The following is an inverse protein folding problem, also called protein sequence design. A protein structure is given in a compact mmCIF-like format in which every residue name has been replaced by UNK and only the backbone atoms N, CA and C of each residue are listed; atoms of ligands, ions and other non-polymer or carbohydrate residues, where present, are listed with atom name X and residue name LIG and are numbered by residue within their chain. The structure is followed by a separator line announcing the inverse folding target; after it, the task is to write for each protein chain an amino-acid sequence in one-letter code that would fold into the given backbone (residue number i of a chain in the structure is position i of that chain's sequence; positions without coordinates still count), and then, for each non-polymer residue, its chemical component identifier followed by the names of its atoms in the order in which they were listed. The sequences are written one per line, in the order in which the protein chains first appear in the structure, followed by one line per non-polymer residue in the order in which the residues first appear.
data_IF_594503623571
#
_entry.id   IF_594503623571
#
_cell.length_a   1.000
_cell.length_b   1.000
_cell.length_c   1.000
_cell.angle_alpha   90.00
_cell.angle_beta   90.00
_cell.angle_gamma   90.00
#
_symmetry.space_group_name_H-M   'P 1'
#
loop_
_entity.id
_entity.type
_entity.pdbx_description
1 polymer ?
#
# COMPACT_ATOMS: atom_id res chain seq x y z
N UNK A 1 30.31 10.01 -25.35
CA UNK A 1 29.50 9.75 -24.72
C UNK A 1 29.53 8.52 -23.36
N UNK A 2 29.88 8.86 -21.89
CA UNK A 2 30.22 7.45 -21.29
C UNK A 2 29.21 6.59 -20.72
N UNK A 3 28.79 5.38 -21.81
CA UNK A 3 27.98 4.39 -21.54
C UNK A 3 27.60 3.85 -20.41
N UNK A 4 28.88 3.71 -19.74
CA UNK A 4 28.98 3.23 -18.42
C UNK A 4 28.05 3.83 -17.44
N UNK A 5 28.01 5.02 -17.29
CA UNK A 5 26.85 6.10 -16.43
C UNK A 5 25.70 5.41 -16.21
N UNK A 6 25.13 4.70 -17.86
CA UNK A 6 23.92 4.73 -18.29
C UNK A 6 23.44 3.97 -18.35
N UNK A 7 24.11 2.22 -17.55
CA UNK A 7 23.85 1.19 -17.86
C UNK A 7 23.05 0.66 -16.91
N UNK A 8 22.91 1.43 -15.44
CA UNK A 8 22.20 1.14 -14.46
C UNK A 8 20.81 1.32 -14.45
N UNK A 9 20.42 2.39 -15.37
CA UNK A 9 19.10 2.36 -16.09
C UNK A 9 18.38 1.58 -16.74
N UNK A 10 19.31 0.56 -17.42
CA UNK A 10 18.92 -0.34 -18.49
C UNK A 10 18.07 -1.15 -18.13
N UNK A 11 17.70 -1.59 -16.75
CA UNK A 11 16.53 -2.81 -16.13
C UNK A 11 15.26 -1.93 -16.92
N UNK A 12 14.98 -0.63 -16.04
CA UNK A 12 14.18 0.11 -15.97
C UNK A 12 13.10 0.47 -17.36
N UNK A 13 14.49 0.81 -18.16
CA UNK A 13 13.95 0.50 -20.04
C UNK A 13 13.33 -1.03 -20.36
N UNK A 14 14.06 -2.22 -19.72
CA UNK A 14 13.72 -3.75 -20.14
C UNK A 14 12.40 -3.86 -19.41
N UNK A 15 12.02 -3.41 -18.62
CA UNK A 15 10.51 -3.48 -17.40
C UNK A 15 9.70 -2.40 -18.58
N UNK A 16 10.03 -1.20 -18.98
CA UNK A 16 8.90 -0.54 -19.34
C UNK A 16 8.67 -0.82 -20.67
N UNK A 17 9.55 -1.47 -21.62
CA UNK A 17 9.26 -2.29 -22.91
C UNK A 17 8.44 -3.86 -22.19
N UNK A 18 8.53 -4.46 -21.35
CA UNK A 18 7.88 -5.74 -21.34
C UNK A 18 6.35 -5.15 -20.71
N UNK A 19 5.83 -3.75 -20.09
CA UNK A 19 5.07 -3.38 -19.40
C UNK A 19 4.19 -3.07 -20.63
N UNK A 20 4.75 -2.37 -21.61
CA UNK A 20 3.90 -1.65 -22.86
C UNK A 20 3.62 -3.35 -23.17
N UNK A 21 3.95 -4.18 -23.63
CA UNK A 21 4.03 -5.08 -24.19
C UNK A 21 2.60 -6.06 -23.32
N UNK A 22 2.54 -5.95 -21.83
CA UNK A 22 1.89 -6.47 -21.16
C UNK A 22 0.11 -5.72 -21.26
N UNK A 23 0.38 -4.52 -21.40
CA UNK A 23 -0.56 -3.34 -21.13
C UNK A 23 -1.64 -3.26 -22.77
N UNK A 24 -0.64 -3.56 -23.40
CA UNK A 24 -1.72 -3.69 -24.71
C UNK A 24 -2.60 -5.19 -24.32
N UNK A 25 -2.10 -6.03 -23.73
CA UNK A 25 -3.37 -7.38 -23.79
C UNK A 25 -4.14 -6.99 -22.97
N UNK A 26 -4.33 -6.69 -21.91
CA UNK A 26 -4.85 -5.66 -21.02
C UNK A 26 -6.40 -5.70 -21.63
N UNK A 27 -7.42 -6.09 -21.23
CA UNK A 27 -9.08 -5.06 -21.17
C UNK A 27 -9.43 -4.08 -20.89
N UNK A 28 -9.40 -2.70 -21.56
CA UNK A 28 -9.76 -1.64 -20.84
C UNK A 28 -11.20 -1.22 -20.40
N UNK A 29 -11.41 -1.71 -20.93
CA UNK A 29 -12.96 -1.44 -21.83
C UNK A 29 -13.99 -2.54 -20.50
N UNK A 30 -13.74 -2.59 -19.34
CA UNK A 30 -14.64 -3.60 -18.51
C UNK A 30 -14.99 -2.77 -16.81
N UNK A 31 -15.82 -3.84 -16.46
CA UNK A 31 -16.22 -3.55 -15.02
C UNK A 31 -16.91 -1.87 -14.96
N UNK A 32 -15.62 -0.93 -14.08
CA UNK A 32 -16.34 0.28 -13.90
C UNK A 32 -16.14 1.36 -14.96
N UNK A 33 -15.53 0.75 -16.21
CA UNK A 33 -15.03 1.90 -17.16
C UNK A 33 -16.42 2.36 -17.97
N UNK A 34 -17.32 1.33 -18.16
CA UNK A 34 -18.81 1.94 -18.86
C UNK A 34 -19.91 2.97 -17.77
N UNK A 35 -19.61 2.77 -16.58
CA UNK A 35 -20.01 3.33 -15.39
C UNK A 35 -19.67 4.85 -15.76
N UNK A 36 -18.42 4.97 -15.67
CA UNK A 36 -17.85 6.20 -15.83
C UNK A 36 -17.78 6.96 -17.11
N UNK A 37 -17.93 6.43 -18.29
CA UNK A 37 -17.93 6.69 -19.30
C UNK A 37 -19.46 7.32 -19.69
N UNK A 38 -20.73 6.96 -18.85
CA UNK A 38 -21.56 6.66 -18.80
C UNK A 38 -21.89 8.43 -18.04
N UNK A 39 -21.15 8.67 -16.82
CA UNK A 39 -21.51 9.39 -16.43
C UNK A 39 -20.87 10.74 -16.67
N UNK A 40 -19.63 10.91 -17.20
CA UNK A 40 -18.88 11.97 -17.78
C UNK A 40 -19.69 12.59 -19.59
N UNK A 41 -20.45 11.23 -19.66
CA UNK A 41 -21.36 11.75 -20.89
C UNK A 41 -22.64 12.41 -20.49
N UNK A 42 -22.68 12.57 -19.43
CA UNK A 42 -23.95 13.52 -19.10
C UNK A 42 -23.65 14.62 -18.12
N UNK A 43 -21.92 14.46 -17.51
CA UNK A 43 -21.80 15.67 -16.42
C UNK A 43 -20.05 16.11 -17.01
N UNK A 44 -20.59 17.76 -17.50
CA UNK A 44 -18.92 18.46 -18.30
C UNK A 44 -18.23 17.61 -17.23
N UNK A 45 -16.92 16.79 -17.63
CA UNK A 45 -15.89 17.42 -16.99
C UNK A 45 -15.20 18.39 -16.01
N UNK A 46 -14.94 19.26 -17.28
CA UNK A 46 -14.21 20.63 -17.09
C UNK A 46 -14.75 21.30 -16.19
N UNK A 47 -16.21 21.77 -15.92
CA UNK A 47 -17.57 21.92 -15.01
C UNK A 47 -17.39 22.67 -13.89
N UNK A 48 -17.34 23.58 -13.31
CA UNK A 48 -16.92 23.96 -11.49
C UNK A 48 -18.43 24.38 -11.30
N UNK A 49 -19.84 24.10 -11.83
CA UNK A 49 -20.84 23.92 -11.51
C UNK A 49 -21.27 22.61 -10.64
N UNK A 50 -22.83 22.80 -10.02
CA UNK A 50 -23.44 21.66 -9.51
C UNK A 50 -23.58 20.50 -10.31
N UNK A 51 -23.53 20.60 -11.97
CA UNK A 51 -23.92 19.73 -13.04
C UNK A 51 -22.47 19.31 -13.70
N UNK A 52 -21.29 19.44 -12.98
CA UNK A 52 -19.87 19.20 -13.74
C UNK A 52 -19.99 17.93 -12.61
N UNK A 53 -18.80 17.28 -13.89
CA UNK A 53 -18.45 15.69 -12.93
C UNK A 53 -18.36 15.59 -11.80
N UNK A 54 -17.17 16.46 -11.12
CA UNK A 54 -16.34 16.69 -9.46
C UNK A 54 -17.78 16.51 -8.53
N UNK A 55 -18.67 17.72 -9.12
CA UNK A 55 -19.77 18.17 -7.87
C UNK A 55 -21.14 17.24 -7.94
N UNK A 56 -20.82 16.52 -8.95
CA UNK A 56 -21.50 15.21 -8.77
C UNK A 56 -21.28 14.05 -8.33
N UNK A 57 -20.18 13.76 -8.44
CA UNK A 57 -19.74 12.38 -8.14
C UNK A 57 -19.51 13.06 -6.08
N UNK A 58 -18.84 14.10 -5.79
CA UNK A 58 -18.98 14.55 -4.45
C UNK A 58 -20.23 14.39 -3.90
N UNK A 59 -21.48 15.18 -4.55
CA UNK A 59 -22.28 14.80 -4.10
C UNK A 59 -23.10 13.13 -4.03
N UNK A 60 -23.01 12.46 -4.53
CA UNK A 60 -23.40 11.14 -4.97
C UNK A 60 -23.02 10.55 -4.67
N UNK A 61 -21.49 10.41 -4.34
CA UNK A 61 -20.37 8.87 -4.08
C UNK A 61 -19.59 9.47 -3.89
N UNK A 62 -18.59 10.07 -3.85
CA UNK A 62 -17.35 9.89 -2.88
C UNK A 62 -16.42 10.43 -3.11
N UNK A 63 -15.74 11.28 -2.28
CA UNK A 63 -14.52 12.24 -1.40
C UNK A 63 -13.43 12.13 -2.54
N UNK A 64 -13.52 10.89 -3.27
CA UNK A 64 -12.13 10.61 -4.17
C UNK A 64 -11.50 11.88 -5.67
N UNK A 65 -12.24 12.89 -5.10
CA UNK A 65 -12.48 14.01 -6.16
C UNK A 65 -11.24 13.79 -7.40
N UNK A 66 -9.74 13.64 -7.06
CA UNK A 66 -8.68 14.14 -7.87
C UNK A 66 -8.63 12.86 -8.94
N UNK A 67 -8.40 11.66 -7.89
CA UNK A 67 -8.44 10.36 -8.49
C UNK A 67 -9.68 9.79 -9.38
N UNK A 68 -10.92 10.26 -8.98
CA UNK A 68 -12.11 9.97 -9.95
C UNK A 68 -12.37 11.13 -11.42
N UNK A 69 -11.20 12.30 -11.00
CA UNK A 69 -11.00 13.21 -11.95
C UNK A 69 -10.23 12.45 -13.12
N UNK A 70 -9.23 11.84 -12.55
CA UNK A 70 -8.23 10.98 -14.01
C UNK A 70 -8.60 10.33 -14.30
N UNK A 71 -9.62 9.42 -13.93
CA UNK A 71 -10.76 8.23 -14.26
C UNK A 71 -11.33 8.92 -15.49
N UNK A 72 -12.39 10.36 -14.67
CA UNK A 72 -12.74 10.73 -15.91
C UNK A 72 -11.80 11.10 -17.49
N UNK A 73 -10.69 11.59 -17.03
CA UNK A 73 -9.96 12.14 -18.30
C UNK A 73 -9.62 10.67 -19.19
N UNK A 74 -9.26 9.18 -18.37
CA UNK A 74 -8.73 8.09 -18.82
C UNK A 74 -9.92 7.73 -19.90
N UNK A 75 -11.35 8.14 -19.39
CA UNK A 75 -12.36 6.89 -20.02
C UNK A 75 -12.91 8.49 -21.33
N UNK A 76 -12.07 9.36 -21.49
CA UNK A 76 -12.64 10.22 -22.17
C UNK A 76 -11.62 10.49 -23.47
N UNK A 77 -10.53 10.08 -23.36
CA UNK A 77 -8.97 9.45 -24.46
C UNK A 77 -9.52 7.77 -24.82
N UNK A 78 -8.60 7.81 -25.82
CA UNK A 78 -7.95 6.77 -26.34
C UNK A 78 -7.29 5.52 -25.24
N UNK A 79 -7.27 4.60 -25.02
CA UNK A 79 -7.12 3.51 -23.99
C UNK A 79 -5.86 3.27 -24.39
N UNK A 80 -5.27 3.85 -25.08
CA UNK A 80 -3.34 3.29 -25.85
C UNK A 80 -3.32 4.29 -24.32
N UNK A 81 -3.89 5.80 -24.29
CA UNK A 81 -3.09 7.17 -23.40
C UNK A 81 -2.83 6.08 -21.95
N UNK A 82 -3.75 5.37 -21.45
CA UNK A 82 -4.23 4.89 -20.07
C UNK A 82 -2.89 3.70 -20.34
N UNK A 83 -2.57 2.72 -21.18
CA UNK A 83 -1.70 1.80 -21.35
C UNK A 83 -0.33 2.49 -21.19
N UNK A 84 -0.04 3.85 -22.13
CA UNK A 84 1.15 4.13 -22.35
C UNK A 84 1.56 4.61 -20.21
N UNK A 85 0.49 5.81 -19.97
CA UNK A 85 1.06 6.50 -18.45
C UNK A 85 0.83 5.17 -17.42
N UNK A 86 0.15 4.15 -17.71
CA UNK A 86 0.27 2.97 -16.14
C UNK A 86 1.30 2.29 -16.02
N UNK A 87 1.85 1.66 -17.96
CA UNK A 87 3.36 1.36 -17.98
C UNK A 87 4.18 2.39 -17.01
N UNK A 88 3.82 3.63 -17.30
CA UNK A 88 5.05 4.48 -16.98
C UNK A 88 5.00 4.31 -15.68
N UNK A 89 3.84 4.30 -14.94
CA UNK A 89 3.54 4.35 -13.39
C UNK A 89 4.13 3.55 -12.67
N UNK A 90 4.15 2.39 -13.18
CA UNK A 90 4.75 1.04 -12.70
C UNK A 90 6.11 0.75 -12.38
N UNK A 91 6.77 1.22 -14.14
CA UNK A 91 8.61 1.85 -13.66
C UNK A 91 8.74 3.08 -12.92
N UNK A 92 8.13 4.00 -12.81
CA UNK A 92 8.33 5.44 -11.59
C UNK A 92 8.07 4.56 -10.50
N UNK A 93 7.43 3.38 -10.18
CA UNK A 93 7.48 2.99 -8.62
C UNK A 93 8.92 1.82 -8.62
N UNK A 94 9.27 1.26 -9.55
CA UNK A 94 10.46 0.41 -9.44
C UNK A 94 11.62 1.82 -8.80
N UNK A 95 11.69 2.54 -9.85
CA UNK A 95 12.87 3.74 -9.67
C UNK A 95 12.81 3.99 -8.63
N UNK A 96 11.86 4.43 -8.06
CA UNK A 96 11.49 5.43 -6.65
C UNK A 96 11.58 3.81 -5.61
N UNK A 97 11.45 3.00 -5.31
CA UNK A 97 11.73 1.92 -4.39
C UNK A 97 13.13 1.69 -4.63
N UNK A 98 13.92 1.38 -5.28
CA UNK A 98 15.49 1.46 -5.41
C UNK A 98 15.85 2.81 -4.86
N UNK A 99 15.46 4.13 -5.53
CA UNK A 99 15.86 5.34 -4.72
C UNK A 99 15.37 5.54 -3.43
N UNK A 100 14.67 5.26 -3.11
CA UNK A 100 14.69 5.29 -1.34
C UNK A 100 15.28 4.33 -0.59
N UNK A 101 15.43 3.60 -1.16
CA UNK A 101 15.48 2.27 -0.12
C UNK A 101 17.45 2.02 0.17
N UNK A 102 18.00 2.02 -1.27
CA UNK A 102 18.90 2.23 -1.53
C UNK A 102 20.36 3.52 -1.49
N UNK A 103 21.18 3.59 -1.09
CA UNK A 103 22.03 4.49 -1.34
C UNK A 103 24.00 3.81 -2.12
N UNK A 104 23.56 2.75 -2.41
CA UNK A 104 24.89 2.07 -3.25
C UNK A 104 24.70 2.88 -4.55
N UNK A 105 25.40 3.28 -5.04
CA UNK A 105 25.84 3.80 -6.54
C UNK A 105 26.68 2.52 -6.93
N UNK A 106 27.54 1.92 -6.81
CA UNK A 106 28.31 0.81 -6.94
C UNK A 106 27.17 -0.40 -7.57
N UNK A 107 26.55 -0.90 -6.73
CA UNK A 107 25.76 -1.93 -7.05
C UNK A 107 23.95 -1.36 -7.45
N UNK A 108 23.87 -0.70 -8.04
CA UNK A 108 22.93 0.15 -8.09
C UNK A 108 22.13 -0.56 -9.38
N UNK A 109 23.08 -1.41 -10.53
CA UNK A 109 22.00 -1.81 -11.67
C UNK A 109 21.47 -3.31 -11.19
N UNK A 110 22.17 -3.95 -9.93
CA UNK A 110 21.55 -5.46 -9.12
C UNK A 110 20.07 -4.69 -8.63
N UNK A 111 20.05 -3.92 -7.72
CA UNK A 111 19.32 -3.23 -7.27
C UNK A 111 17.73 -2.30 -8.02
N UNK A 112 18.44 -2.08 -9.13
CA UNK A 112 17.27 -1.62 -10.02
C UNK A 112 16.64 -2.85 -10.55
N UNK A 113 17.12 -3.73 -10.69
CA UNK A 113 16.98 -5.47 -11.54
C UNK A 113 15.98 -5.90 -10.26
N UNK A 114 16.19 -5.80 -9.15
CA UNK A 114 15.84 -6.42 -7.65
C UNK A 114 14.23 -5.44 -8.12
N UNK A 115 14.21 -3.87 -7.95
CA UNK A 115 13.17 -3.60 -7.70
C UNK A 115 11.72 -3.61 -8.71
N UNK A 116 12.72 -3.69 -10.13
CA UNK A 116 11.78 -4.07 -11.60
C UNK A 116 11.02 -5.40 -11.37
N UNK A 117 11.93 -6.40 -10.69
CA UNK A 117 11.19 -7.92 -10.48
C UNK A 117 10.14 -8.11 -9.38
N UNK A 118 10.42 -7.11 -7.82
CA UNK A 118 9.44 -7.39 -6.91
C UNK A 118 7.83 -6.24 -7.43
N UNK A 119 8.03 -5.53 -8.59
CA UNK A 119 7.36 -4.87 -9.29
C UNK A 119 6.79 -5.61 -9.97
N UNK A 120 6.96 -6.13 -11.09
CA UNK A 120 7.04 -7.32 -11.46
C UNK A 120 6.07 -8.62 -10.96
N UNK A 121 6.64 -9.19 -9.86
CA UNK A 121 5.99 -10.06 -9.13
C UNK A 121 4.67 -9.48 -8.70
N UNK A 122 4.87 -8.21 -8.05
CA UNK A 122 3.23 -7.43 -7.80
C UNK A 122 2.63 -7.61 -8.56
N UNK A 123 2.33 -7.03 -9.82
CA UNK A 123 1.76 -7.29 -10.83
C UNK A 123 1.10 -9.00 -11.53
N UNK A 124 1.69 -9.60 -11.58
CA UNK A 124 1.47 -11.13 -11.64
C UNK A 124 0.86 -11.60 -10.80
N UNK A 125 1.10 -11.72 -9.33
CA UNK A 125 0.62 -12.36 -8.28
C UNK A 125 -0.64 -11.56 -7.88
N UNK A 126 -1.17 -10.38 -8.21
CA UNK A 126 -2.17 -9.48 -8.08
C UNK A 126 -2.95 -8.83 -8.79
N UNK A 127 -3.22 -9.73 -9.86
CA UNK A 127 -3.81 -9.13 -11.50
C UNK A 127 -5.27 -9.84 -11.02
N UNK A 128 -5.51 -10.41 -10.53
CA UNK A 128 -7.01 -10.23 -10.36
C UNK A 128 -7.28 -9.16 -9.59
N UNK A 129 -7.24 -8.83 -8.82
CA UNK A 129 -6.75 -7.57 -7.61
C UNK A 129 -7.29 -6.11 -8.52
N UNK A 130 -5.95 -6.03 -9.29
CA UNK A 130 -5.94 -4.98 -10.54
C UNK A 130 -6.88 -5.19 -11.53
N UNK A 131 -7.73 -6.22 -11.67
CA UNK A 131 -8.95 -6.12 -12.47
C UNK A 131 -10.07 -6.26 -12.13
N UNK A 132 -10.32 -6.10 -11.05
CA UNK A 132 -11.46 -6.30 -9.85
C UNK A 132 -12.57 -5.69 -10.33
N UNK A 133 -12.13 -3.75 -10.33
CA UNK A 133 -13.09 -2.94 -11.17
C UNK A 133 -13.03 -2.67 -12.13
N UNK A 134 -11.92 -3.06 -12.93
CA UNK A 134 -11.40 -3.08 -14.34
C UNK A 134 -10.19 -1.87 -14.40
N UNK A 135 -8.84 -2.48 -15.14
CA UNK A 135 -7.64 -2.16 -14.99
C UNK A 135 -7.39 -0.56 -14.73
N UNK A 136 -8.25 0.08 -15.41
CA UNK A 136 -8.05 1.33 -15.70
C UNK A 136 -8.42 2.33 -14.21
N UNK A 137 -9.74 1.62 -14.10
CA UNK A 137 -10.05 2.04 -12.61
C UNK A 137 -9.46 1.96 -11.39
N UNK A 138 -9.10 0.36 -11.67
CA UNK A 138 -8.22 0.19 -9.72
C UNK A 138 -6.85 0.49 -10.05
N UNK A 139 -6.22 0.87 -11.16
CA UNK A 139 -5.18 1.16 -10.92
C UNK A 139 -5.14 2.19 -10.98
N UNK A 140 -5.61 3.41 -11.66
CA UNK A 140 -5.81 4.62 -11.24
C UNK A 140 -6.14 5.56 -9.95
N UNK A 141 -7.43 4.44 -9.40
CA UNK A 141 -7.48 4.97 -7.62
C UNK A 141 -6.74 3.94 -6.70
N UNK A 142 -6.08 3.11 -6.92
CA UNK A 142 -5.19 2.83 -6.02
C UNK A 142 -3.26 2.50 -6.16
N UNK A 143 -3.38 2.24 -7.26
CA UNK A 143 -1.53 2.35 -8.07
C UNK A 143 -0.67 3.84 -8.37
N UNK A 144 -1.74 4.90 -8.76
CA UNK A 144 -1.05 5.86 -9.36
C UNK A 144 -1.12 6.65 -7.39
N UNK A 145 -2.11 6.75 -6.87
CA UNK A 145 -1.93 7.39 -5.52
C UNK A 145 -1.03 6.82 -4.61
N UNK A 146 -0.45 5.36 -4.75
CA UNK A 146 1.07 5.16 -4.13
C UNK A 146 2.10 5.30 -5.19
N UNK A 147 2.04 5.72 -6.20
CA UNK A 147 3.43 5.97 -6.86
C UNK A 147 3.22 7.53 -6.22
N UNK A 148 2.36 8.31 -6.45
CA UNK A 148 2.94 9.56 -5.91
C UNK A 148 3.27 10.28 -4.62
N UNK A 149 2.80 8.87 -3.43
CA UNK A 149 2.92 9.11 -2.16
C UNK A 149 4.54 8.75 -2.21
N UNK A 150 4.96 7.80 -2.93
CA UNK A 150 6.58 7.16 -3.29
C UNK A 150 7.35 8.22 -3.70
N UNK A 151 7.02 8.77 -4.34
CA UNK A 151 7.79 10.37 -4.93
C UNK A 151 7.54 11.66 -4.00
N UNK A 152 6.45 11.60 -3.42
CA UNK A 152 6.25 12.88 -2.27
C UNK A 152 7.24 12.24 -1.47
N UNK A 153 7.49 11.28 -0.71
CA UNK A 153 8.54 10.78 0.46
C UNK A 153 9.81 11.07 -0.32
N UNK A 154 9.97 10.48 -1.46
CA UNK A 154 11.02 10.30 -2.46
C UNK A 154 11.81 12.28 -2.25
N UNK A 155 10.93 13.27 -2.44
CA UNK A 155 11.52 13.90 -2.54
C UNK A 155 11.55 15.23 -1.24
N UNK A 156 11.03 14.93 -0.13
CA UNK A 156 10.92 15.36 1.05
C UNK A 156 12.12 14.62 1.32
N UNK A 157 12.58 13.38 1.86
CA UNK A 157 14.19 12.73 1.85
C UNK A 157 15.07 13.51 1.08
N UNK A 158 15.08 13.59 -0.31
CA UNK A 158 16.73 14.22 -1.22
C UNK A 158 16.63 15.65 -0.89
N UNK A 159 15.36 16.50 -0.85
CA UNK A 159 15.59 17.34 -0.83
C UNK A 159 15.50 18.44 0.03
N UNK A 160 14.33 18.13 0.97
CA UNK A 160 13.77 18.74 1.92
C UNK A 160 14.71 18.45 3.37
N UNK A 161 14.72 17.11 3.71
CA UNK A 161 15.55 16.79 4.79
C UNK A 161 16.70 16.62 4.76
N UNK A 162 17.43 16.39 3.60
CA UNK A 162 19.33 16.75 3.13
C UNK A 162 18.88 17.97 2.79
N UNK A 163 18.14 19.20 3.23
CA UNK A 163 18.59 20.32 2.48
C UNK A 163 19.26 20.84 1.85
N UNK A 164 19.44 20.36 1.01
CA UNK A 164 19.87 20.75 -0.65
C UNK A 164 19.88 21.88 -1.39
N UNK A 165 20.84 22.35 -1.28
CA UNK A 165 21.03 23.93 -2.28
C UNK A 165 20.46 24.54 -3.33
N UNK A 166 19.41 24.61 -3.40
CA UNK A 166 18.60 24.98 -4.98
C UNK A 166 18.28 26.53 -5.05
N UNK A 167 18.20 27.36 -6.04
CA UNK A 167 17.69 28.31 -6.30
C UNK A 167 16.70 28.31 -6.31
N UNK A 168 15.81 29.88 -5.90
CA UNK A 168 14.63 29.94 -5.48
C UNK A 168 13.62 29.51 -6.66
N UNK A 169 13.68 29.05 -7.61
CA UNK A 169 12.98 28.89 -8.79
C UNK A 169 12.88 27.32 -8.30
N UNK A 170 13.68 26.79 -8.83
CA UNK A 170 13.47 24.96 -8.33
C UNK A 170 13.04 24.82 -7.03
N UNK A 171 13.41 25.49 -5.78
CA UNK A 171 12.82 25.31 -4.66
C UNK A 171 11.11 25.58 -4.92
N UNK A 172 10.37 26.31 -5.19
CA UNK A 172 9.01 26.56 -5.81
C UNK A 172 8.32 25.42 -6.85
N UNK A 173 9.59 25.16 -7.32
CA UNK A 173 8.44 24.02 -8.27
C UNK A 173 8.72 22.45 -7.21
N UNK A 174 10.05 22.18 -6.83
CA UNK A 174 9.69 21.60 -5.79
C UNK A 174 8.50 21.47 -4.77
N UNK A 175 8.25 22.60 -4.26
CA UNK A 175 7.46 22.61 -3.20
C UNK A 175 5.84 22.27 -3.99
N UNK A 176 5.99 23.40 -5.41
CA UNK A 176 4.43 22.75 -6.06
C UNK A 176 4.34 21.31 -6.58
N UNK A 177 5.40 20.90 -6.75
CA UNK A 177 5.56 19.25 -6.91
C UNK A 177 5.01 18.21 -5.98
N UNK A 178 5.85 18.46 -4.52
CA UNK A 178 5.03 17.52 -3.16
C UNK A 178 3.58 17.85 -3.38
N UNK A 179 3.12 19.39 -2.92
CA UNK A 179 1.93 19.65 -2.82
C UNK A 179 1.10 18.59 -4.01
N UNK A 180 1.03 18.92 -5.27
CA UNK A 180 0.47 18.10 -6.25
C UNK A 180 0.77 16.51 -5.55
N UNK A 181 1.75 15.84 -5.56
CA UNK A 181 1.64 14.26 -5.16
C UNK A 181 1.23 14.02 -4.02
N UNK A 182 1.16 14.83 -3.07
CA UNK A 182 0.63 14.55 -1.58
C UNK A 182 -1.25 14.69 -2.04
N UNK A 183 -1.54 15.33 -2.68
CA UNK A 183 -3.06 15.93 -3.07
C UNK A 183 -3.17 14.65 -3.66
N UNK A 184 -2.47 14.20 -4.58
CA UNK A 184 -3.23 13.11 -5.65
C UNK A 184 -2.90 11.29 -4.42
N UNK A 185 -1.73 11.50 -3.66
CA UNK A 185 -1.88 10.50 -2.37
C UNK A 185 -3.26 10.76 -1.87
N UNK A 186 -3.15 11.12 -0.47
CA UNK A 186 -4.42 11.48 0.15
C UNK A 186 -5.76 11.82 -0.33
N UNK A 187 -6.19 11.82 -1.99
CA UNK A 187 -7.39 12.00 -2.59
C UNK A 187 -8.33 10.32 -2.37
N UNK A 188 -7.25 9.23 -1.56
CA UNK A 188 -7.72 7.97 -1.66
C UNK A 188 -7.68 8.07 -0.09
N UNK A 189 -8.90 7.24 0.73
CA UNK A 189 -9.55 7.82 2.11
C UNK A 189 -8.47 6.45 2.95
N UNK A 190 -8.50 5.51 2.73
CA UNK A 190 -7.39 4.80 3.16
C UNK A 190 -5.51 5.10 3.17
N UNK A 191 -5.63 5.65 1.83
CA UNK A 191 -3.99 6.18 2.01
C UNK A 191 -3.73 7.70 3.13
N UNK A 192 -5.27 8.29 2.92
CA UNK A 192 -5.26 9.96 3.51
C UNK A 192 -4.54 8.90 4.91
N UNK A 193 -5.12 8.43 5.55
CA UNK A 193 -5.22 7.57 7.03
C UNK A 193 -3.58 7.01 6.84
N UNK A 194 -3.05 6.41 6.03
CA UNK A 194 -1.68 6.07 6.10
C UNK A 194 -0.71 7.00 5.91
N UNK A 195 -1.08 8.12 5.27
CA UNK A 195 -0.30 9.06 4.81
C UNK A 195 -0.26 10.10 5.91
N UNK A 196 -1.24 10.25 6.82
CA UNK A 196 -1.88 11.19 8.03
C UNK A 196 -0.46 10.06 8.90
N UNK A 197 -1.03 9.27 9.32
CA UNK A 197 0.05 8.49 9.92
C UNK A 197 1.60 8.54 10.12
N UNK A 198 1.91 8.34 8.79
CA UNK A 198 3.64 8.35 8.26
C UNK A 198 3.87 9.95 8.51
N UNK A 199 2.97 10.82 8.80
CA UNK A 199 3.08 12.28 9.05
C UNK A 199 3.75 12.59 10.78
N UNK A 200 2.80 12.14 11.05
CA UNK A 200 3.20 11.66 12.96
C UNK A 200 4.45 10.34 13.35
N UNK A 201 4.91 10.10 12.88
CA UNK A 201 6.04 8.77 12.85
C UNK A 201 6.83 9.93 12.29
N UNK A 202 6.70 10.98 11.14
CA UNK A 202 7.97 11.73 10.45
C UNK A 202 8.27 12.46 11.83
N UNK A 203 7.23 13.35 12.06
CA UNK A 203 7.21 14.54 13.13
C UNK A 203 7.67 13.58 14.56
N UNK A 204 7.37 12.89 15.44
CA UNK A 204 7.65 11.90 16.44
C UNK A 204 8.93 11.87 16.12
N UNK A 205 9.71 11.31 15.79
CA UNK A 205 11.02 10.76 14.82
C UNK A 205 12.02 12.07 15.34
N UNK A 206 11.50 13.05 14.50
CA UNK A 206 12.31 14.46 14.27
C UNK A 206 11.90 14.74 16.12
N UNK A 207 11.22 15.16 16.73
CA UNK A 207 11.01 15.02 18.22
C UNK A 207 11.95 14.43 18.96
N UNK A 208 12.07 13.34 18.79
CA UNK A 208 13.31 12.00 19.50
C UNK A 208 14.47 12.01 19.13
N UNK A 209 14.94 12.65 18.11
CA UNK A 209 16.19 12.70 17.51
C UNK A 209 16.51 14.31 17.80
N UNK A 210 15.56 14.79 17.53
CA UNK A 210 15.70 16.60 17.78
C UNK A 210 16.13 17.29 16.54
N UNK A 211 15.58 16.95 15.59
CA UNK A 211 15.72 17.48 14.30
C UNK A 211 15.25 18.54 14.22
N UNK A 212 15.66 19.50 13.72
CA UNK A 212 14.50 20.86 13.12
C UNK A 212 13.47 20.16 11.98
N UNK A 213 12.19 20.21 12.73
CA UNK A 213 11.02 20.48 11.66
C UNK A 213 11.05 21.33 10.46
N UNK A 214 11.13 20.59 9.50
CA UNK A 214 11.07 21.95 8.30
C UNK A 214 9.48 21.98 8.11
N UNK A 215 9.82 23.55 7.91
CA UNK A 215 8.27 24.68 8.28
C UNK A 215 7.11 24.12 7.07
N UNK A 216 7.97 23.50 6.06
CA UNK A 216 6.42 22.54 5.01
C UNK A 216 6.29 21.51 5.18
N UNK A 217 6.76 21.12 6.38
CA UNK A 217 5.96 19.85 7.02
C UNK A 217 4.47 20.27 7.78
N UNK A 218 4.54 21.08 8.11
CA UNK A 218 3.24 21.93 8.84
C UNK A 218 1.98 22.35 7.68
N UNK A 219 2.39 22.53 6.70
CA UNK A 219 1.63 22.82 5.74
C UNK A 219 1.31 21.85 5.08
N UNK A 220 1.97 20.40 4.61
CA UNK A 220 1.72 19.35 4.36
C UNK A 220 0.65 18.46 5.73
N UNK A 221 0.65 18.97 6.71
CA UNK A 221 -0.11 18.32 8.10
C UNK A 221 -1.38 19.38 7.75
N UNK A 222 -1.34 20.25 7.86
CA UNK A 222 -2.47 21.45 7.48
C UNK A 222 -3.66 20.86 6.28
N UNK A 223 -2.54 20.36 5.24
CA UNK A 223 -3.52 19.54 4.07
C UNK A 223 -4.05 18.43 3.94
N UNK A 224 -3.15 17.59 4.89
CA UNK A 224 -3.89 16.16 5.46
C UNK A 224 -5.43 16.56 6.23
N UNK A 225 -5.08 17.11 7.14
CA UNK A 225 -6.15 17.82 7.89
C UNK A 225 -7.34 18.06 7.30
N UNK A 226 -7.06 19.12 6.42
CA UNK A 226 -8.27 19.53 5.35
C UNK A 226 -9.46 18.57 4.26
N UNK A 227 -7.96 17.47 3.99
CA UNK A 227 -8.52 16.33 3.15
C UNK A 227 -9.50 15.58 4.22
N UNK A 228 -8.97 15.18 5.58
CA UNK A 228 -9.81 14.41 6.33
C UNK A 228 -10.78 15.17 6.38
N UNK A 229 -11.27 16.68 6.46
CA UNK A 229 -12.35 17.39 6.78
C UNK A 229 -13.38 17.13 5.71
N UNK A 230 -12.42 17.35 4.42
CA UNK A 230 -13.74 17.07 2.83
C UNK A 230 -14.15 15.75 2.77
N UNK A 231 -13.32 14.54 3.14
CA UNK A 231 -13.84 13.49 3.16
C UNK A 231 -14.66 13.22 3.96
N UNK A 232 -14.85 13.41 5.39
CA UNK A 232 -15.88 13.35 6.38
C UNK A 232 -17.35 14.41 6.10
N UNK A 233 -17.14 15.61 5.46
CA UNK A 233 -18.15 16.12 4.82
C UNK A 233 -18.68 15.93 3.68
N UNK A 234 -18.42 14.99 2.96
CA UNK A 234 -18.30 14.56 1.69
C UNK A 234 -20.40 13.68 1.88
N UNK A 235 -20.83 14.00 1.36
CA UNK A 235 -22.47 13.72 1.65
C UNK A 235 -22.29 12.26 0.35
N UNK A 236 -21.61 12.23 -0.50
CA UNK A 236 -21.64 10.97 -1.54
C UNK A 236 -20.99 9.78 -0.72
N UNK A 237 -20.13 9.85 0.42
CA UNK A 237 -19.71 8.93 1.18
C UNK A 237 -20.91 8.33 2.01
N UNK A 238 -21.13 9.19 2.22
CA UNK A 238 -23.02 8.55 3.57
C UNK A 238 -23.45 8.29 2.62
N UNK A 239 -24.06 8.42 1.28
CA UNK A 239 -24.86 8.13 0.23
C UNK A 239 -24.59 6.31 -0.14
N UNK A 240 -23.44 6.26 -0.35
CA UNK A 240 -22.36 4.83 -1.03
C UNK A 240 -22.35 3.82 0.51
N UNK A 241 -22.29 4.78 1.38
CA UNK A 241 -22.21 3.79 2.83
C UNK A 241 -23.59 3.11 3.33
N UNK A 242 -24.67 4.11 2.75
CA UNK A 242 -26.12 3.71 2.80
C UNK A 242 -26.49 2.85 1.88
N UNK A 243 -26.08 2.52 0.90
CA UNK A 243 -26.38 1.85 -0.67
C UNK A 243 -25.76 0.66 -0.15
N UNK A 244 -24.56 0.48 0.12
CA UNK A 244 -23.41 -0.25 0.28
C UNK A 244 -24.39 -1.22 1.57
N UNK A 245 -24.79 -0.81 2.49
CA UNK A 245 -25.09 -1.29 3.95
C UNK A 245 -26.29 -2.46 3.47
N UNK A 246 -27.32 -0.96 2.74
CA UNK A 246 -28.52 -1.94 2.14
C UNK A 246 -28.63 -2.76 1.15
N UNK A 247 -27.55 -3.21 -0.10
CA UNK A 247 -27.43 -4.04 -0.40
C UNK A 247 -27.13 -5.14 -0.67
N UNK A 248 -25.51 -4.87 0.51
CA UNK A 248 -24.29 -5.87 0.22
C UNK A 248 -24.69 -6.28 1.89
N UNK A 249 -24.46 -6.11 3.08
CA UNK A 249 -24.60 -6.19 4.16
C UNK A 249 -25.30 -5.40 5.04
N UNK A 250 -26.39 -5.56 5.37
CA UNK A 250 -27.96 -5.33 6.51
C UNK A 250 -27.49 -4.79 7.57
N UNK A 251 -26.83 -5.99 8.57
CA UNK A 251 -26.64 -6.02 9.44
C UNK A 251 -25.43 -5.36 10.29
N UNK A 252 -24.50 -4.93 9.13
CA UNK A 252 -23.09 -3.53 9.45
C UNK A 252 -23.92 -2.39 10.13
N UNK A 253 -25.30 -2.58 9.81
CA UNK A 253 -25.92 -0.94 10.67
C UNK A 253 -26.19 -1.43 11.56
N UNK A 254 -25.93 -2.75 12.50
CA UNK A 254 -26.33 -3.00 13.97
C UNK A 254 -24.18 -3.04 14.43
N UNK A 255 -23.24 -2.30 14.19
CA UNK A 255 -22.07 -2.77 14.63
C UNK A 255 -21.46 -1.62 14.70
N UNK A 256 -20.89 -1.90 16.04
CA UNK A 256 -20.33 -0.91 16.86
C UNK A 256 -18.85 -0.98 16.61
N UNK A 257 -18.35 -0.14 17.50
CA UNK A 257 -16.33 -0.13 16.99
C UNK A 257 -15.81 -1.56 17.23
N UNK A 258 -16.32 -2.33 17.84
CA UNK A 258 -15.57 -3.41 18.74
C UNK A 258 -15.58 -4.09 17.27
N UNK A 259 -17.02 -4.58 17.17
CA UNK A 259 -17.73 -5.42 15.70
C UNK A 259 -16.79 -5.08 14.69
N UNK A 260 -16.38 -3.42 14.09
CA UNK A 260 -15.53 -3.07 12.88
C UNK A 260 -14.13 -3.54 13.18
N UNK A 261 -13.70 -3.48 14.45
CA UNK A 261 -11.93 -3.58 14.62
C UNK A 261 -11.93 -5.08 14.66
N UNK A 262 -13.03 -5.94 15.18
CA UNK A 262 -12.94 -7.25 15.14
C UNK A 262 -12.91 -7.74 13.59
N UNK A 263 -14.02 -7.42 12.68
CA UNK A 263 -13.29 -7.59 11.11
C UNK A 263 -12.48 -7.53 10.75
N UNK A 264 -11.93 -5.84 10.89
CA UNK A 264 -10.26 -5.74 10.18
C UNK A 264 -9.35 -6.01 10.50
N UNK A 265 -9.78 -6.78 12.00
CA UNK A 265 -8.50 -7.51 12.78
C UNK A 265 -8.26 -9.05 11.73
N UNK A 266 -9.60 -9.69 11.80
CA UNK A 266 -9.54 -10.98 11.05
C UNK A 266 -9.12 -10.76 9.94
N UNK A 267 -9.43 -9.90 8.87
CA UNK A 267 -9.31 -9.93 7.61
C UNK A 267 -7.84 -9.77 6.97
N UNK A 268 -7.35 -9.12 7.96
CA UNK A 268 -5.77 -8.55 7.96
C UNK A 268 -5.45 -10.26 8.62
N UNK A 269 -5.49 -10.28 9.69
CA UNK A 269 -4.45 -11.80 9.80
C UNK A 269 -4.88 -13.09 9.35
N UNK A 270 -6.19 -13.11 9.01
CA UNK A 270 -6.76 -14.21 7.91
C UNK A 270 -5.78 -14.35 6.61
N UNK A 271 -5.76 -12.91 5.92
CA UNK A 271 -5.03 -12.91 5.03
C UNK A 271 -3.70 -13.79 5.10
N UNK A 272 -2.77 -13.19 5.93
CA UNK A 272 -1.58 -13.53 6.02
C UNK A 272 -1.75 -15.09 6.48
N UNK A 273 -2.21 -15.38 7.55
CA UNK A 273 -2.10 -17.17 7.97
C UNK A 273 -2.36 -17.52 7.24
N UNK A 274 -3.57 -17.49 6.08
CA UNK A 274 -4.10 -18.04 4.63
C UNK A 274 -2.97 -18.12 3.53
N UNK A 275 -1.96 -17.57 3.81
CA UNK A 275 -0.61 -17.15 2.85
C UNK A 275 -1.60 -16.68 1.70
N UNK A 276 -2.74 -16.05 1.80
CA UNK A 276 -2.93 -15.19 0.01
C UNK A 276 -2.13 -14.93 -0.48
N UNK A 277 -1.11 -13.84 0.06
CA UNK A 277 -0.28 -13.29 -0.69
C UNK A 277 0.93 -13.63 -0.59
N UNK A 278 2.12 -13.86 -1.88
CA UNK A 278 3.37 -13.97 -1.19
C UNK A 278 4.44 -12.96 -0.11
N UNK A 279 4.33 -11.60 -0.66
CA UNK A 279 4.75 -10.84 -0.02
C UNK A 279 4.91 -10.62 1.81
N UNK A 280 4.02 -11.41 2.36
CA UNK A 280 3.78 -11.75 3.77
C UNK A 280 4.49 -12.51 3.89
N UNK A 281 4.57 -13.81 2.78
CA UNK A 281 5.66 -14.80 3.75
C UNK A 281 7.33 -14.81 3.08
N UNK A 282 6.99 -13.62 2.12
CA UNK A 282 8.84 -13.84 2.11
C UNK A 282 9.05 -12.63 3.08
N UNK A 283 8.60 -11.68 3.34
CA UNK A 283 9.11 -10.70 4.50
C UNK A 283 9.08 -11.88 6.04
N UNK A 284 8.08 -12.29 6.20
CA UNK A 284 7.70 -13.12 7.72
C UNK A 284 9.58 -13.97 7.67
N UNK A 285 9.69 -14.58 6.32
CA UNK A 285 10.85 -15.19 6.30
C UNK A 285 12.08 -13.95 6.49
N UNK A 286 12.31 -13.33 5.94
CA UNK A 286 12.96 -12.36 5.35
C UNK A 286 13.71 -11.66 7.07
N UNK A 287 12.34 -11.45 7.57
CA UNK A 287 12.45 -10.89 9.24
C UNK A 287 13.10 -11.68 10.02
N UNK A 288 12.70 -12.73 9.85
CA UNK A 288 13.29 -13.96 10.74
C UNK A 288 14.95 -14.33 10.26
N UNK A 289 15.16 -14.33 9.74
CA UNK A 289 16.91 -14.56 8.71
C UNK A 289 17.74 -13.49 9.25
N UNK A 290 16.76 -12.36 9.00
CA UNK A 290 17.66 -11.19 9.17
C UNK A 290 17.78 -10.93 10.78
N UNK A 291 16.72 -11.23 11.57
CA UNK A 291 16.81 -11.15 13.02
C UNK A 291 17.52 -11.59 13.95
N UNK A 292 17.84 -12.94 13.32
CA UNK A 292 18.62 -14.56 13.60
C UNK A 292 20.05 -13.99 13.32
N UNK A 293 20.50 -13.33 12.09
CA UNK A 293 22.17 -13.11 11.90
C UNK A 293 22.50 -11.58 12.65
N UNK A 294 21.80 -11.19 13.00
CA UNK A 294 22.00 -9.95 13.55
C UNK A 294 22.12 -9.94 14.98
N UNK A 295 21.47 -11.28 15.88
CA UNK A 295 21.31 -10.89 17.34
C UNK A 295 22.66 -12.24 17.61
N UNK A 296 22.78 -11.55 19.00
CA UNK A 296 24.23 -12.64 19.73
C UNK A 296 23.32 -14.20 20.03
N UNK A 297 22.28 -13.91 20.50
CA UNK A 297 20.74 -14.76 20.71
C UNK A 297 20.47 -15.78 19.80
N UNK A 298 21.30 -16.32 19.02
CA UNK A 298 20.73 -17.34 17.70
C UNK A 298 19.66 -18.25 18.06
N UNK A 299 19.98 -18.86 19.26
CA UNK A 299 18.65 -20.08 19.95
C UNK A 299 17.59 -19.30 20.21
N UNK A 300 17.62 -18.45 20.58
CA UNK A 300 16.06 -17.86 20.99
C UNK A 300 15.33 -17.09 19.40
N UNK A 301 16.64 -16.64 18.55
CA UNK A 301 16.28 -16.51 17.31
C UNK A 301 15.64 -17.05 16.61
N UNK A 302 15.41 -18.81 16.57
CA UNK A 302 15.32 -19.46 16.17
C UNK A 302 13.48 -19.31 15.80
N UNK A 303 12.96 -18.96 17.63
CA UNK A 303 11.79 -18.62 17.60
C UNK A 303 10.81 -17.67 16.27
N UNK A 304 11.52 -17.00 15.71
CA UNK A 304 10.93 -16.29 15.01
C UNK A 304 10.50 -16.48 13.74
N UNK A 305 10.76 -17.95 13.22
CA UNK A 305 10.71 -18.77 12.08
C UNK A 305 9.35 -18.85 12.01
N UNK A 306 9.02 -19.25 13.16
CA UNK A 306 7.85 -19.94 13.86
C UNK A 306 6.26 -19.52 12.78
N UNK A 307 6.34 -18.00 12.59
CA UNK A 307 5.26 -17.33 11.80
C UNK A 307 5.49 -17.78 10.33
N UNK A 308 6.18 -17.60 9.91
CA UNK A 308 6.90 -17.98 8.19
C UNK A 308 6.25 -19.78 8.15
N UNK A 309 6.82 -20.59 9.22
CA UNK A 309 6.57 -21.79 9.34
C UNK A 309 5.05 -22.41 9.31
N UNK A 310 4.20 -21.77 9.95
CA UNK A 310 2.87 -22.11 10.41
C UNK A 310 2.16 -21.41 8.89
N UNK A 311 2.41 -20.12 8.15
CA UNK A 311 2.13 -19.76 7.14
C UNK A 311 2.02 -20.39 5.46
N UNK A 312 3.26 -21.13 5.70
CA UNK A 312 3.83 -22.12 4.72
C UNK A 312 2.98 -23.44 4.74
N UNK A 313 2.70 -23.89 6.67
CA UNK A 313 2.19 -25.00 6.41
C UNK A 313 0.83 -25.07 5.73
N UNK A 314 -0.02 -23.75 5.84
CA UNK A 314 -1.13 -23.53 5.91
C UNK A 314 -1.54 -23.57 3.86
N UNK A 315 -0.43 -22.70 3.44
CA UNK A 315 -0.02 -22.72 2.19
C UNK A 315 -0.40 -24.26 2.08
N UNK A 316 0.76 -24.93 2.61
CA UNK A 316 0.94 -26.51 1.63
C UNK A 316 -0.35 -27.13 2.04
N UNK A 317 -1.57 -27.33 2.83
CA UNK A 317 -3.02 -27.55 3.71
C UNK A 317 -3.59 -27.15 2.78
N UNK A 318 -3.74 -26.17 2.04
CA UNK A 318 -4.29 -25.65 0.93
C UNK A 318 -3.89 -26.19 -0.57
N UNK A 319 -2.81 -26.42 -0.69
CA UNK A 319 -2.64 -26.89 -2.09
C UNK A 319 -2.23 -28.50 -2.13
N UNK A 320 -2.58 -29.46 -0.81
CA UNK A 320 -2.56 -30.86 -0.65
C UNK A 320 -3.77 -30.85 -0.50
N UNK A 321 -5.25 -30.21 -0.53
CA UNK A 321 -6.50 -29.94 -0.92
C UNK A 321 -6.99 -31.02 1.01
N UNK A 322 -6.63 -30.46 1.80
CA UNK A 322 -6.40 -30.46 3.11
C UNK A 322 -7.60 -29.68 3.74
N UNK A 323 -9.10 -29.84 3.13
CA UNK A 323 -9.84 -29.29 3.16
C UNK A 323 -10.50 -28.78 4.44
N UNK A 324 -10.61 -29.55 5.61
CA UNK A 324 -11.14 -29.73 6.79
C UNK A 324 -10.56 -28.69 7.82
N UNK A 325 -9.12 -28.96 7.49
CA UNK A 325 -8.21 -28.09 8.18
C UNK A 325 -8.33 -26.20 7.89
N UNK A 326 -7.90 -26.48 6.47
CA UNK A 326 -8.10 -25.14 5.55
C UNK A 326 -9.24 -24.26 5.72
N UNK A 327 -10.28 -25.17 5.27
CA UNK A 327 -11.59 -24.21 5.86
C UNK A 327 -11.51 -23.37 7.07
N UNK A 328 -11.38 -24.63 7.88
CA UNK A 328 -11.52 -24.37 9.45
C UNK A 328 -10.65 -23.22 10.06
N UNK A 329 -9.79 -22.89 9.24
CA UNK A 329 -8.98 -21.43 9.71
C UNK A 329 -9.06 -20.02 8.58
N UNK A 330 -9.19 -20.73 7.86
CA UNK A 330 -9.75 -19.38 6.52
C UNK A 330 -10.97 -18.84 7.16
N UNK A 331 -10.61 -17.58 7.52
CA UNK A 331 -11.65 -16.54 7.64
C UNK A 331 -11.63 -15.31 6.79
N UNK A 332 -10.73 -15.31 5.85
CA UNK A 332 -11.02 -14.38 4.76
C UNK A 332 -11.68 -13.42 4.11
N UNK A 333 -12.92 -14.34 4.51
CA UNK A 333 -14.47 -13.81 3.66
C UNK A 333 -15.52 -14.30 4.99
N UNK A 334 -15.21 -13.70 6.20
CA UNK A 334 -16.47 -13.73 7.42
C UNK A 334 -16.53 -12.45 8.06
N UNK A 335 -17.99 -12.43 7.78
CA UNK A 335 -18.73 -11.11 7.99
C UNK A 335 -18.97 -10.70 9.39
N UNK A 336 -18.60 -11.26 10.15
CA UNK A 336 -18.73 -10.89 11.75
C UNK A 336 -17.75 -10.89 12.56
N UNK A 337 -16.83 -11.14 11.93
CA UNK A 337 -15.19 -11.12 12.56
C UNK A 337 -14.92 -12.20 13.48
N UNK A 338 -13.81 -12.30 14.41
CA UNK A 338 -13.52 -13.80 14.82
C UNK A 338 -14.51 -13.93 16.34
N UNK A 339 -14.49 -12.86 16.75
CA UNK A 339 -15.54 -13.23 17.89
C UNK A 339 -17.11 -13.44 17.90
N UNK A 340 -17.41 -13.58 16.62
CA UNK A 340 -18.54 -14.29 16.24
C UNK A 340 -18.85 -15.74 16.22
N UNK A 341 -17.72 -16.17 16.35
CA UNK A 341 -17.51 -17.81 16.06
C UNK A 341 -17.97 -18.38 17.47
N UNK A 342 -17.80 -20.02 17.32
CA UNK A 342 -18.01 -20.91 18.45
C UNK A 342 -16.95 -20.38 19.39
N UNK A 343 -16.46 -20.48 20.71
CA UNK A 343 -15.13 -20.37 21.55
C UNK A 343 -14.40 -21.13 20.91
N UNK A 344 -14.21 -22.34 20.86
CA UNK A 344 -13.01 -23.20 20.26
C UNK A 344 -11.85 -22.39 19.36
N UNK A 345 -13.47 -22.08 18.12
CA UNK A 345 -12.18 -21.70 16.82
C UNK A 345 -11.97 -20.09 17.57
N UNK A 346 -12.80 -19.54 17.92
CA UNK A 346 -12.15 -18.34 18.38
C UNK A 346 -10.97 -18.52 18.76
N UNK A 347 -10.87 -19.06 19.99
CA UNK A 347 -9.71 -19.49 20.65
C UNK A 347 -7.80 -19.75 19.64
N UNK A 348 -8.84 -20.81 18.77
CA UNK A 348 -7.75 -21.28 17.94
C UNK A 348 -7.05 -20.63 16.78
N UNK A 349 -7.87 -19.81 16.33
CA UNK A 349 -7.56 -18.70 15.55
C UNK A 349 -6.84 -18.05 16.63
N UNK A 350 -7.94 -16.72 17.11
CA UNK A 350 -6.89 -16.02 18.14
C UNK A 350 -5.74 -16.36 18.06
N UNK A 351 -5.29 -17.47 18.92
CA UNK A 351 -3.94 -17.63 19.59
C UNK A 351 -3.04 -17.66 18.19
N UNK A 352 -3.78 -18.54 16.87
CA UNK A 352 -2.52 -17.92 15.79
C UNK A 352 -2.37 -16.70 15.44
N UNK A 353 -3.54 -15.76 15.57
CA UNK A 353 -3.33 -14.53 15.34
C UNK A 353 -2.30 -14.00 16.30
N UNK A 354 -2.44 -14.18 17.65
CA UNK A 354 -1.38 -13.50 18.35
C UNK A 354 0.09 -13.76 18.16
N UNK A 355 0.49 -15.09 17.67
CA UNK A 355 1.68 -15.71 16.99
C UNK A 355 2.17 -14.85 15.88
N UNK A 356 0.83 -14.65 14.85
CA UNK A 356 1.70 -13.62 14.18
C UNK A 356 2.16 -12.62 14.06
N UNK A 357 1.62 -12.17 15.21
CA UNK A 357 1.52 -10.28 15.62
C UNK A 357 2.76 -10.07 16.46
N UNK A 358 3.08 -11.14 17.19
CA UNK A 358 3.78 -10.45 18.87
C UNK A 358 5.43 -11.15 17.90
N UNK A 359 5.64 -12.77 17.65
CA UNK A 359 6.80 -12.85 17.18
C UNK A 359 7.78 -12.21 16.13
N UNK A 360 6.94 -11.44 15.13
CA UNK A 360 7.57 -10.12 13.77
C UNK A 360 7.57 -8.66 15.08
N UNK A 361 6.56 -8.86 16.29
CA UNK A 361 7.12 -7.20 16.95
C UNK A 361 8.58 -7.90 17.66
N UNK A 362 8.77 -8.77 18.17
CA UNK A 362 9.44 -9.67 18.83
C UNK A 362 11.10 -9.07 18.17
N UNK A 363 11.24 -9.71 16.74
CA UNK A 363 11.92 -9.71 15.54
C UNK A 363 12.31 -8.21 15.49
N UNK A 364 11.13 -7.36 15.50
CA UNK A 364 11.69 -5.70 14.70
C UNK A 364 12.32 -4.89 16.27
N UNK A 365 11.82 -5.51 17.76
CA UNK A 365 12.43 -4.95 18.49
C UNK A 365 13.79 -4.86 18.66
N UNK A 366 14.25 -6.53 18.33
CA UNK A 366 15.31 -6.74 18.80
C UNK A 366 16.47 -6.22 17.34
N UNK A 367 15.79 -5.90 16.26
CA UNK A 367 16.47 -5.08 15.05
C UNK A 367 16.41 -3.66 15.57
N UNK A 368 15.44 -3.02 16.55
CA UNK A 368 15.53 -1.54 17.25
C UNK A 368 16.71 -1.80 18.34
N UNK A 369 16.64 -2.29 18.98
CA UNK A 369 17.96 -2.90 20.04
C UNK A 369 19.12 -2.77 18.99
N UNK A 370 19.48 -3.22 17.73
CA UNK A 370 21.25 -3.21 17.58
C UNK A 370 20.90 -1.63 16.48
N UNK A 371 19.97 -1.35 15.69
CA UNK A 371 20.33 0.00 14.96
C UNK A 371 18.70 0.66 15.24
N UNK A 372 18.63 1.49 15.64
CA UNK A 372 17.03 1.76 16.37
C UNK A 372 16.11 2.67 15.10
N UNK A 373 16.87 3.25 14.07
CA UNK A 373 16.31 4.08 12.84
C UNK A 373 15.81 2.74 12.31
N UNK A 374 16.41 2.09 11.79
CA UNK A 374 16.19 0.67 10.91
C UNK A 374 14.58 0.47 11.89
N UNK A 375 14.80 -0.66 13.10
CA UNK A 375 13.58 -0.99 13.70
C UNK A 375 12.43 0.14 14.04
N UNK A 376 12.86 1.41 14.24
CA UNK A 376 11.70 2.22 14.05
C UNK A 376 10.86 2.49 12.59
N UNK A 377 11.94 2.54 11.74
CA UNK A 377 11.42 2.42 10.14
C UNK A 377 11.05 1.55 9.95
N UNK A 378 10.85 -0.08 10.11
CA UNK A 378 10.15 -0.86 9.97
C UNK A 378 8.95 -1.13 11.08
N UNK A 379 9.09 -0.52 11.97
CA UNK A 379 8.01 -0.71 13.12
C UNK A 379 7.33 0.40 12.36
N UNK A 380 7.08 1.45 12.03
CA UNK A 380 6.13 2.45 11.43
C UNK A 380 5.65 1.89 9.81
N UNK A 381 6.20 1.39 8.95
CA UNK A 381 5.62 0.66 8.12
C UNK A 381 4.87 -0.08 8.51
N UNK A 382 4.97 -1.46 9.21
CA UNK A 382 4.00 -2.33 9.91
C UNK A 382 3.11 -1.43 10.54
N UNK A 383 2.91 -0.28 11.22
CA UNK A 383 2.00 0.02 11.77
C UNK A 383 0.93 0.11 10.80
N UNK A 384 1.67 0.82 9.83
CA UNK A 384 0.77 1.79 8.42
C UNK A 384 0.05 0.71 7.59
N UNK A 385 0.77 -0.02 7.25
CA UNK A 385 0.17 -1.62 6.49
C UNK A 385 -0.69 -1.83 7.39
N UNK A 386 -0.59 -2.37 8.23
CA UNK A 386 -1.46 -3.35 9.08
C UNK A 386 -2.98 -2.15 9.48
N UNK A 387 -2.69 -0.77 9.55
CA UNK A 387 -3.80 -0.34 9.96
C UNK A 387 -4.38 -0.02 8.23
N UNK A 388 -3.80 -0.08 7.82
CA UNK A 388 -4.59 0.74 6.14
C UNK A 388 -5.59 -0.87 5.50
N UNK A 389 -5.33 -2.44 6.51
CA UNK A 389 -6.75 -3.19 6.39
C UNK A 389 -7.49 -3.37 7.52
N UNK A 390 -6.97 -2.76 8.62
CA UNK A 390 -7.53 -2.87 9.78
C UNK A 390 -8.87 -1.98 9.38
N UNK A 391 -8.43 -0.44 9.05
CA UNK A 391 -9.05 0.48 9.16
C UNK A 391 -10.61 0.23 7.85
N UNK A 392 -10.22 -0.97 7.10
CA UNK A 392 -11.76 -0.95 6.10
C UNK A 392 -12.46 -2.24 6.89
N UNK A 393 -12.35 -2.67 8.17
CA UNK A 393 -13.47 -3.07 8.65
C UNK A 393 -14.74 -1.45 9.49
N UNK A 394 -14.60 -0.82 9.03
CA UNK A 394 -15.46 0.64 9.17
C UNK A 394 -15.91 1.35 7.67
N UNK A 395 -16.29 0.36 6.62
CA UNK A 395 -16.92 0.28 5.96
C UNK A 395 -17.70 -0.95 5.62
N UNK A 396 -18.96 -1.04 4.65
CA UNK A 396 -19.61 -2.11 4.58
C UNK A 396 -19.24 -2.86 3.63
N UNK A 397 -18.62 -2.31 2.82
CA UNK A 397 -17.91 -2.66 1.16
C UNK A 397 -17.17 -3.61 1.57
N UNK A 398 -16.69 -4.72 3.05
CA UNK A 398 -15.95 -5.72 2.99
C UNK A 398 -15.71 -6.73 2.25
N UNK A 399 -17.11 -6.96 1.93
CA UNK A 399 -17.61 -8.27 1.81
C UNK A 399 -17.59 -9.42 0.50
N UNK A 400 -16.63 -7.85 -0.35
CA UNK A 400 -16.34 -8.67 -1.64
C UNK A 400 -15.24 -8.01 -2.30
N UNK A 401 -14.50 -7.01 -1.85
CA UNK A 401 -13.22 -6.29 -2.06
C UNK A 401 -11.97 -6.74 -2.18
N UNK A 402 -10.74 -7.53 -2.61
CA UNK A 402 -9.77 -7.42 -2.21
C UNK A 402 -8.43 -6.47 -2.57
N UNK A 403 -8.89 -5.67 -2.94
CA UNK A 403 -8.46 -4.18 -3.72
C UNK A 403 -8.21 -3.59 -2.05
N UNK A 404 -8.80 -3.69 -0.75
CA UNK A 404 -8.73 -3.49 0.51
C UNK A 404 -6.92 -3.80 0.99
N UNK A 405 -6.48 -4.95 0.62
CA UNK A 405 -5.16 -5.61 0.51
C UNK A 405 -3.78 -4.41 -0.07
N UNK A 406 -4.64 -3.62 -1.18
CA UNK A 406 -3.10 -3.06 -2.42
C UNK A 406 -2.39 -2.59 -1.38
N UNK A 407 -2.54 -1.49 -0.33
CA UNK A 407 -2.09 -0.51 0.26
C UNK A 407 -1.13 -1.44 1.05
N UNK A 408 -1.30 -2.34 2.06
CA UNK A 408 -0.99 -2.92 2.47
C UNK A 408 0.29 -4.08 2.21
N UNK A 409 0.14 -4.78 1.19
CA UNK A 409 0.77 -5.26 -0.25
C UNK A 409 2.05 -4.72 -0.60
N UNK A 410 1.90 -3.28 -0.75
CA UNK A 410 2.78 -2.35 -0.99
C UNK A 410 3.64 -2.03 -0.11
N UNK A 411 2.98 -2.10 1.31
CA UNK A 411 4.11 -1.90 2.51
C UNK A 411 4.72 -3.18 2.23
N UNK A 412 4.35 -4.52 2.47
CA UNK A 412 5.27 -5.48 2.30
C UNK A 412 6.56 -5.60 1.28
N UNK A 413 6.24 -5.27 0.50
CA UNK A 413 7.07 -5.18 -1.07
C UNK A 413 8.35 -4.05 -0.69
N UNK A 414 7.85 -3.29 -0.10
CA UNK A 414 8.83 -2.16 0.59
C UNK A 414 10.01 -2.52 1.93
N UNK A 415 8.99 -3.31 2.57
CA UNK A 415 9.99 -3.89 4.00
C UNK A 415 10.60 -5.30 3.05
N UNK A 416 10.31 -5.69 2.07
CA UNK A 416 10.83 -7.07 1.45
C UNK A 416 12.42 -6.52 0.92
N UNK A 417 12.21 -5.37 0.30
CA UNK A 417 13.35 -4.78 -0.77
C UNK A 417 14.18 -4.31 0.25
N UNK A 418 13.61 -3.59 1.37
CA UNK A 418 14.40 -3.44 2.69
C UNK A 418 15.63 -3.77 3.17
N UNK A 419 14.58 -5.25 3.55
CA UNK A 419 15.64 -6.42 4.15
C UNK A 419 16.21 -7.12 3.49
N UNK A 420 16.05 -7.39 1.91
CA UNK A 420 17.16 -8.40 1.36
C UNK A 420 18.21 -7.12 1.21
N UNK A 421 18.06 -5.66 0.93
CA UNK A 421 18.93 -4.84 0.82
C UNK A 421 19.73 -4.67 2.35
N UNK A 422 19.63 -4.95 3.36
CA UNK A 422 20.18 -4.74 4.35
C UNK A 422 20.72 -6.10 5.13
N UNK A 423 20.41 -7.46 4.14
CA UNK A 423 20.46 -8.89 4.32
C UNK A 423 22.02 -8.55 3.26
N UNK A 424 22.07 -8.30 2.34
CA UNK A 424 23.15 -8.22 1.00
C UNK A 424 24.25 -7.48 1.89
N UNK A 425 23.91 -6.09 2.56
CA UNK A 425 24.58 -5.28 3.51
C UNK A 425 25.71 -6.03 4.45
N UNK A 426 25.10 -6.74 4.89
CA UNK A 426 25.58 -7.71 6.47
C UNK A 426 26.14 -8.02 5.60
N UNK A 427 26.07 -9.37 4.74
CA UNK A 427 27.27 -10.04 4.25
C UNK A 427 28.46 -9.93 3.90
N UNK A 428 28.37 -8.37 3.25
CA UNK A 428 29.38 -7.84 2.50
C UNK A 428 30.60 -7.49 3.47
N UNK A 429 30.09 -7.12 4.79
CA UNK A 429 30.52 -7.02 6.35
C UNK A 429 31.55 -7.75 7.55
N UNK A 430 30.50 -8.84 6.88
CA UNK A 430 31.27 -10.30 7.45
C UNK A 430 31.43 -11.06 6.47
#
# INVERSE_FOLDING_TARGET
MNFKKYIKYIPFLIFLMILLCYHWKLAVVTADYPTFQTIVSKHPLWSLTKDGFLSYRYATWSSRSLIEFDVGILVSVPAEIWRIVDSVIFVAIAILLSKLLVNDDEKSFFYNCLACFFVGLFIISFSKILESAGWLATTTNYIWPICFILLHFYLLKEYVFKNRDLSKFKKIALYLILIVTLMEAVSSEQLLAMVGGAYVFVIGYCLYKKIEIPKVIYLFVGLIVLNFIYDFCCPGNVNRVNVVTKLGFPDYSNFNIINKLDVGINYFFSWILMAKDIFSVIFLALLAVYSYLISDKRKIMLLTFIPALIVLFFAAAGFANFSDVYSYFDLTNLKYGLLSLGFIRMISCGVLYLIIALVPLYSVYMIYKNNKELGYFIFALLVLGFGSVIISGFTPSLTSDDRIYLNYLFIMVILDYLLINKLLEFKNKN
#
